data_IF_969376398496
#
_entry.id   IF_969376398496
#
_cell.length_a   1.000
_cell.length_b   1.000
_cell.length_c   1.000
_cell.angle_alpha   90.00
_cell.angle_beta   90.00
_cell.angle_gamma   90.00
#
_symmetry.space_group_name_H-M   'P 1'
#
loop_
_entity.id
_entity.type
_entity.pdbx_description
1 polymer ?
#
# COMPACT_ATOMS: atom_id res chain seq x y z
N UNK A 1 6.15 6.67 -1.53
CA UNK A 1 7.52 6.85 -1.17
C UNK A 1 7.95 7.34 -0.01
N UNK A 2 7.51 8.41 0.66
CA UNK A 2 7.77 9.20 1.85
C UNK A 2 8.17 7.74 2.93
N UNK A 3 6.97 7.05 3.26
CA UNK A 3 6.82 5.50 4.08
C UNK A 3 8.25 5.33 4.23
N UNK A 4 8.49 4.33 2.83
CA UNK A 4 9.74 3.39 2.97
C UNK A 4 10.92 4.30 3.32
N UNK A 5 11.28 5.90 2.72
CA UNK A 5 12.21 6.66 3.61
C UNK A 5 12.51 6.78 4.83
N UNK A 6 11.05 6.51 5.36
CA UNK A 6 11.22 6.87 7.03
C UNK A 6 11.13 6.16 7.59
N UNK A 7 10.88 4.80 7.55
CA UNK A 7 10.80 3.26 8.01
C UNK A 7 11.56 2.48 7.24
N UNK A 8 12.42 2.29 5.77
CA UNK A 8 13.74 1.56 5.88
C UNK A 8 12.23 -0.11 5.50
N UNK A 9 11.50 0.02 5.04
CA UNK A 9 10.61 -0.81 5.42
C UNK A 9 9.11 -1.10 4.30
N UNK A 10 8.87 -1.95 3.56
CA UNK A 10 7.55 -2.03 2.53
C UNK A 10 6.20 -1.53 3.35
N UNK A 11 5.41 -0.82 3.20
CA UNK A 11 4.33 -0.69 4.12
C UNK A 11 2.91 -1.58 4.41
N UNK A 12 2.92 -2.27 5.60
CA UNK A 12 2.02 -2.82 6.02
C UNK A 12 0.36 -2.71 5.47
N UNK A 13 -0.07 -3.59 5.11
CA UNK A 13 -1.71 -3.54 4.58
C UNK A 13 -2.64 -2.35 5.72
N UNK A 14 -2.64 -2.75 6.54
CA UNK A 14 -3.04 -1.26 7.67
C UNK A 14 -2.59 0.17 7.28
N UNK A 15 -1.06 0.58 7.41
CA UNK A 15 -0.98 1.56 6.61
C UNK A 15 -0.72 1.82 5.34
N UNK A 16 -1.44 1.11 4.55
CA UNK A 16 -1.47 1.47 3.11
C UNK A 16 -3.09 2.18 3.31
N UNK A 17 -4.24 1.49 4.09
CA UNK A 17 -5.46 1.58 3.93
C UNK A 17 -5.49 2.87 4.74
N UNK A 18 -4.45 3.18 5.63
CA UNK A 18 -5.25 4.44 6.69
C UNK A 18 -4.30 5.86 5.45
N UNK A 19 -2.98 5.23 4.84
CA UNK A 19 -2.61 6.37 3.98
C UNK A 19 -3.55 6.36 2.25
N UNK A 20 -4.63 5.16 2.19
CA UNK A 20 -5.36 5.94 1.06
C UNK A 20 -6.88 6.39 1.61
N UNK A 21 -7.10 6.24 2.92
CA UNK A 21 -7.95 7.50 3.25
C UNK A 21 -8.04 8.71 3.14
N UNK A 22 -6.07 9.01 3.07
CA UNK A 22 -5.79 10.09 3.47
C UNK A 22 -6.11 11.37 1.69
N UNK A 23 -5.95 10.49 0.77
CA UNK A 23 -6.09 11.02 -1.10
C UNK A 23 -7.50 11.22 -0.87
N UNK A 24 -8.31 9.80 -0.83
CA UNK A 24 -9.60 10.20 -0.76
C UNK A 24 -10.18 9.85 0.06
N UNK A 25 -11.67 10.70 0.69
CA UNK A 25 -12.14 10.17 1.56
C UNK A 25 -13.49 9.24 1.66
N UNK A 26 -13.75 8.67 0.32
CA UNK A 26 -14.59 7.82 0.16
C UNK A 26 -13.78 6.10 -0.01
N UNK A 27 -12.33 6.13 -0.08
CA UNK A 27 -11.13 5.32 -0.40
C UNK A 27 -10.74 4.51 0.69
N UNK A 28 -11.42 4.47 1.60
CA UNK A 28 -10.98 3.62 2.97
C UNK A 28 -10.94 2.53 3.58
N UNK A 29 -10.96 2.01 2.44
CA UNK A 29 -11.18 0.61 2.56
C UNK A 29 -10.07 -0.56 1.98
N UNK A 30 -10.10 -1.60 2.65
CA UNK A 30 -9.30 -3.04 2.23
C UNK A 30 -10.05 -3.02 0.91
N UNK A 31 -11.43 -3.54 0.76
CA UNK A 31 -12.22 -3.33 -0.44
C UNK A 31 -11.77 -2.76 -1.41
N UNK A 32 -11.42 -1.46 -1.47
CA UNK A 32 -11.46 -0.49 -2.49
C UNK A 32 -10.01 -0.36 -3.10
N UNK A 33 -8.64 -0.76 -2.30
CA UNK A 33 -7.57 -0.89 -2.42
C UNK A 33 -7.72 -2.01 -3.34
N UNK A 34 -8.32 -3.53 -3.32
CA UNK A 34 -8.50 -4.95 -3.99
C UNK A 34 -9.17 -4.30 -5.26
N UNK A 35 -9.56 -3.94 -5.40
CA UNK A 35 -10.33 -2.92 -6.53
C UNK A 35 -9.10 -2.41 -7.92
N UNK A 36 -8.42 -1.58 -7.30
CA UNK A 36 -7.44 -1.64 -7.88
C UNK A 36 -6.34 -2.19 -8.00
N UNK A 37 -6.14 -2.65 -6.90
CA UNK A 37 -5.07 -3.60 -6.93
C UNK A 37 -5.29 -5.37 -7.04
N UNK A 38 -6.10 -5.93 -7.51
CA UNK A 38 -6.29 -7.47 -7.38
C UNK A 38 -5.23 -8.20 -7.13
N UNK A 39 -4.07 -8.26 -7.49
CA UNK A 39 -2.86 -8.94 -7.10
C UNK A 39 -2.68 -8.52 -6.57
N UNK A 40 -3.15 -8.26 -5.73
CA UNK A 40 -1.79 -7.73 -3.90
C UNK A 40 -2.01 -6.11 -3.65
N UNK A 41 -2.56 -5.60 -2.76
CA UNK A 41 -2.54 -4.21 -2.96
C UNK A 41 -1.67 -3.46 -2.46
N UNK A 42 -0.36 -3.74 -1.32
CA UNK A 42 0.81 -3.91 -1.16
C UNK A 42 1.98 -3.94 -2.33
N UNK A 43 1.80 -5.37 -3.26
CA UNK A 43 2.63 -5.65 -3.93
C UNK A 43 2.55 -4.72 -4.91
N UNK A 44 1.77 -4.63 -5.38
CA UNK A 44 1.51 -3.58 -6.34
C UNK A 44 1.79 -1.98 -6.36
N UNK A 45 1.20 -1.52 -5.08
CA UNK A 45 1.71 -0.23 -4.61
C UNK A 45 3.05 -0.15 -4.42
N UNK A 46 4.07 -1.17 -4.41
CA UNK A 46 5.28 -1.22 -4.05
C UNK A 46 6.24 -1.35 -5.67
N UNK A 47 5.45 -2.30 -6.52
CA UNK A 47 5.85 -2.41 -7.61
C UNK A 47 5.84 -0.73 -8.08
N UNK A 48 4.70 -0.38 -8.47
CA UNK A 48 4.51 0.99 -8.73
C UNK A 48 4.97 2.24 -8.07
N UNK A 49 5.64 2.29 -6.69
CA UNK A 49 6.53 2.72 -6.18
C UNK A 49 7.87 2.45 -6.80
N UNK A 50 8.31 1.62 -7.14
CA UNK A 50 9.85 1.53 -7.11
C UNK A 50 10.41 1.25 -6.00
N UNK A 51 9.39 0.08 -5.05
CA UNK A 51 10.11 0.02 -3.90
C UNK A 51 10.67 -1.60 -4.30
N UNK A 52 11.47 -2.32 -3.50
CA UNK A 52 11.89 -3.38 -3.37
C UNK A 52 10.54 -4.45 -3.25
N UNK A 53 10.39 -5.64 -3.85
CA UNK A 53 9.52 -6.36 -3.59
C UNK A 53 9.31 -6.38 -2.10
N UNK A 54 7.75 -6.79 -1.13
CA UNK A 54 7.89 -7.11 0.20
C UNK A 54 8.16 -8.29 0.24
N UNK A 55 8.87 -8.36 1.30
CA UNK A 55 9.48 -10.20 2.11
C UNK A 55 7.73 -11.01 2.36
N UNK A 56 7.36 -10.05 3.15
CA UNK A 56 6.15 -10.68 4.18
C UNK A 56 4.75 -10.16 3.82
N UNK A 57 4.46 -9.96 2.64
CA UNK A 57 2.88 -9.60 2.73
C UNK A 57 2.37 -11.19 1.77
N UNK A 58 1.94 -11.18 2.45
CA UNK A 58 0.25 -12.30 2.66
C UNK A 58 -0.72 -11.22 1.53
#
# INVERSE_FOLDING_TARGET
>A
RGYHQRYGNPPLMRTLVAASKQFDSGAGGSRWLYRLFPDGPVRLACKYGGLPKPDWCL
#
